data_IF_874300121919
#
_entry.id   IF_874300121919
#
_cell.length_a   1.000
_cell.length_b   1.000
_cell.length_c   1.000
_cell.angle_alpha   90.00
_cell.angle_beta   90.00
_cell.angle_gamma   90.00
#
_symmetry.space_group_name_H-M   'P 1'
#
loop_
_entity.id
_entity.type
_entity.pdbx_description
1 polymer ?
#
# COMPACT_ATOMS: atom_id res chain seq x y z
N UNK A 1 18.31 -15.95 -17.85
CA UNK A 1 18.19 -14.93 -17.43
C UNK A 1 16.83 -14.28 -17.50
N UNK A 2 15.93 -14.22 -18.85
CA UNK A 2 15.11 -14.00 -19.20
C UNK A 2 13.96 -14.40 -17.89
N UNK A 3 13.82 -15.30 -17.45
CA UNK A 3 12.57 -15.72 -16.11
C UNK A 3 13.56 -15.07 -15.18
N UNK A 4 14.65 -14.57 -14.83
CA UNK A 4 14.60 -13.68 -13.53
C UNK A 4 14.25 -12.27 -13.85
N UNK A 5 14.39 -11.71 -14.99
CA UNK A 5 13.81 -10.81 -15.56
C UNK A 5 12.30 -10.41 -15.34
N UNK A 6 12.08 -11.80 -15.79
CA UNK A 6 10.14 -11.90 -15.44
C UNK A 6 9.36 -12.02 -14.24
N UNK A 7 10.37 -12.73 -13.10
CA UNK A 7 9.75 -12.78 -11.66
C UNK A 7 10.06 -11.45 -11.48
N UNK A 8 11.24 -10.75 -11.37
CA UNK A 8 11.64 -9.39 -11.23
C UNK A 8 10.22 -8.67 -11.73
N UNK A 9 9.79 -8.58 -12.81
CA UNK A 9 8.65 -7.28 -13.42
C UNK A 9 7.49 -7.43 -12.96
N UNK A 10 7.13 -9.03 -12.54
CA UNK A 10 5.60 -9.35 -11.75
C UNK A 10 5.56 -8.54 -10.25
N UNK A 11 7.01 -9.04 -9.92
CA UNK A 11 7.00 -8.58 -8.63
C UNK A 11 6.94 -7.32 -8.06
N UNK A 12 7.57 -6.60 -9.25
CA UNK A 12 7.47 -4.45 -9.62
C UNK A 12 6.38 -4.12 -9.46
N UNK A 13 5.16 -5.30 -10.58
CA UNK A 13 3.66 -4.86 -10.97
C UNK A 13 3.01 -4.99 -9.34
N UNK A 14 3.14 -5.69 -8.86
CA UNK A 14 2.60 -6.37 -7.32
C UNK A 14 3.41 -4.79 -6.09
N UNK A 15 4.35 -4.48 -6.13
CA UNK A 15 4.80 -3.48 -5.35
C UNK A 15 4.25 -2.39 -5.94
N UNK A 16 4.31 -1.92 -7.37
CA UNK A 16 3.21 -0.47 -7.78
C UNK A 16 2.07 -0.56 -7.25
N UNK A 17 1.23 -1.76 -7.16
CA UNK A 17 -0.19 -2.02 -6.91
C UNK A 17 -0.16 -1.81 -5.69
N UNK A 18 0.67 -2.57 -4.82
CA UNK A 18 0.42 -2.24 -2.82
C UNK A 18 0.83 -0.54 -2.44
N UNK A 19 1.45 0.11 -3.20
CA UNK A 19 2.13 1.86 -3.22
C UNK A 19 0.92 2.66 -3.64
N UNK A 20 0.37 2.15 -4.31
CA UNK A 20 -0.97 2.71 -5.16
C UNK A 20 -2.35 2.61 -3.84
N UNK A 21 -2.06 1.69 -3.43
CA UNK A 21 -3.65 1.05 -2.84
C UNK A 21 -2.82 1.80 -1.27
N UNK A 22 -2.04 1.91 -1.03
CA UNK A 22 -1.70 2.79 0.28
C UNK A 22 -1.59 4.05 0.15
N UNK A 23 -1.15 4.41 -1.25
CA UNK A 23 -2.15 6.54 -1.37
C UNK A 23 -2.57 6.62 -0.99
N UNK A 24 -3.67 5.83 -2.27
CA UNK A 24 -5.43 5.94 -2.27
C UNK A 24 -6.08 6.46 -0.90
N UNK A 25 -5.64 5.05 -0.13
CA UNK A 25 -6.40 4.63 1.56
C UNK A 25 -5.80 5.84 2.56
N UNK A 26 -4.66 6.45 2.37
CA UNK A 26 -3.66 7.25 3.12
C UNK A 26 -4.38 8.64 2.96
N UNK A 27 -4.42 9.30 1.65
CA UNK A 27 -5.01 10.32 1.18
C UNK A 27 -7.03 10.33 1.80
N UNK A 28 -7.54 8.99 1.52
CA UNK A 28 -8.89 8.96 1.58
C UNK A 28 -9.03 8.75 2.83
N UNK A 29 -8.54 8.60 3.53
CA UNK A 29 -8.38 8.02 5.56
C UNK A 29 -8.13 9.35 6.04
N UNK A 30 -7.10 10.09 5.31
CA UNK A 30 -7.13 11.32 6.02
C UNK A 30 -8.68 12.84 5.87
N UNK A 31 -8.97 12.54 4.81
CA UNK A 31 -10.47 13.36 4.43
C UNK A 31 -11.14 13.02 4.96
N UNK A 32 -11.24 11.05 6.05
CA UNK A 32 -12.88 11.15 6.07
C UNK A 32 -12.33 11.22 7.69
N UNK A 33 -10.91 11.48 8.30
CA UNK A 33 -10.86 11.41 9.80
C UNK A 33 -10.65 13.16 10.05
N UNK A 34 -10.19 14.02 8.67
CA UNK A 34 -10.85 15.43 8.77
C UNK A 34 -12.14 16.06 9.17
N UNK A 35 -12.90 15.21 7.81
CA UNK A 35 -14.53 15.58 8.15
C UNK A 35 -15.25 15.20 9.37
N UNK A 36 -14.62 14.33 10.27
CA UNK A 36 -15.24 13.56 11.33
C UNK A 36 -14.89 14.72 12.27
N UNK A 37 -13.82 14.48 12.39
CA UNK A 37 -12.97 15.90 13.28
C UNK A 37 -13.89 17.22 13.52
N UNK A 38 -14.01 18.06 12.34
CA UNK A 38 -14.87 19.04 11.73
C UNK A 38 -15.71 19.12 12.09
N UNK A 39 -16.91 17.54 12.12
CA UNK A 39 -18.24 17.76 12.18
C UNK A 39 -18.08 17.67 13.79
N UNK A 40 -17.17 16.62 14.57
CA UNK A 40 -17.17 16.51 15.96
C UNK A 40 -17.18 17.97 16.59
N UNK A 41 -15.92 19.06 15.97
CA UNK A 41 -15.69 19.64 16.39
C UNK A 41 -16.92 21.25 15.94
N UNK A 42 -17.49 21.45 15.61
CA UNK A 42 -18.83 21.94 15.68
C UNK A 42 -19.90 21.76 16.48
N UNK A 43 -20.20 20.42 16.36
CA UNK A 43 -21.16 19.52 17.59
C UNK A 43 -20.85 20.10 19.16
N UNK A 44 -19.59 20.18 19.59
CA UNK A 44 -19.03 20.20 20.88
C UNK A 44 -19.58 22.15 21.16
N UNK A 45 -19.56 22.66 19.91
CA UNK A 45 -19.97 24.38 20.40
C UNK A 45 -21.12 24.33 20.82
N UNK A 46 -21.84 23.74 20.19
CA UNK A 46 -23.58 23.20 20.82
C UNK A 46 -23.76 22.21 21.71
N UNK A 47 -23.38 21.56 22.36
CA UNK A 47 -23.76 19.93 22.58
C UNK A 47 -22.01 19.97 23.42
N UNK A 48 -21.82 20.13 24.37
CA UNK A 48 -20.23 20.00 25.39
C UNK A 48 -19.98 18.78 25.57
N UNK A 49 -21.35 18.25 25.79
CA UNK A 49 -21.38 16.74 26.26
C UNK A 49 -21.77 15.37 24.94
N UNK A 50 -21.47 15.70 23.62
CA UNK A 50 -21.48 14.54 22.72
C UNK A 50 -21.31 13.02 22.94
N UNK A 51 -19.47 13.38 23.37
CA UNK A 51 -19.12 11.79 23.36
C UNK A 51 -18.65 11.45 25.23
N UNK A 52 -19.20 12.47 26.30
CA UNK A 52 -19.08 12.93 27.62
C UNK A 52 -18.05 13.57 27.70
N UNK A 53 -18.01 13.94 29.55
CA UNK A 53 -17.17 14.90 30.16
C UNK A 53 -15.85 15.66 29.01
N UNK A 54 -15.19 14.62 28.35
CA UNK A 54 -13.78 15.28 28.28
C UNK A 54 -14.09 15.26 26.37
N UNK A 55 -14.85 15.71 26.14
CA UNK A 55 -15.56 15.79 24.48
C UNK A 55 -14.33 16.35 23.43
N UNK A 56 -14.37 17.81 24.36
CA UNK A 56 -13.38 19.19 23.27
C UNK A 56 -12.20 18.35 23.89
N UNK A 57 -11.37 17.97 25.11
CA UNK A 57 -10.06 17.35 25.17
C UNK A 57 -10.00 16.22 23.94
N UNK A 58 -11.10 15.36 23.85
CA UNK A 58 -10.94 14.50 22.79
C UNK A 58 -10.81 15.06 21.00
N UNK A 59 -11.49 16.06 20.89
CA UNK A 59 -11.54 16.83 19.72
C UNK A 59 -10.67 17.06 19.25
N UNK A 60 -9.64 17.95 20.36
CA UNK A 60 -8.59 18.93 20.38
C UNK A 60 -7.29 17.86 20.12
N UNK A 61 -7.15 16.43 20.78
CA UNK A 61 -6.25 15.33 20.31
C UNK A 61 -6.26 14.86 19.30
N UNK A 62 -7.65 14.61 18.63
CA UNK A 62 -7.79 14.07 17.48
C UNK A 62 -7.17 14.88 16.23
N UNK A 63 -7.74 16.32 16.72
CA UNK A 63 -7.31 17.38 15.57
C UNK A 63 -5.66 17.19 15.42
N UNK A 64 -4.76 17.59 16.33
CA UNK A 64 -3.40 17.10 16.40
C UNK A 64 -2.78 15.91 15.78
N UNK A 65 -3.31 15.18 16.27
CA UNK A 65 -3.16 13.81 15.57
C UNK A 65 -2.97 13.67 14.49
N UNK A 66 -4.22 14.24 13.67
CA UNK A 66 -4.13 14.41 12.21
C UNK A 66 -3.31 15.06 11.64
N UNK A 67 -3.15 16.38 11.90
CA UNK A 67 -1.63 17.06 11.17
C UNK A 67 -0.61 16.37 11.32
N UNK A 68 -0.02 15.69 12.84
CA UNK A 68 0.78 15.18 12.49
C UNK A 68 0.79 13.42 11.78
N UNK A 69 -0.32 13.04 11.93
CA UNK A 69 -0.72 11.72 10.24
C UNK A 69 -0.36 12.36 9.02
N UNK A 70 -0.93 13.43 8.75
CA UNK A 70 -1.17 13.94 7.67
C UNK A 70 0.41 14.37 7.23
N UNK A 71 1.21 14.64 7.82
CA UNK A 71 2.98 15.16 7.59
C UNK A 71 3.21 14.14 7.30
N UNK A 72 3.35 12.68 8.40
CA UNK A 72 3.87 11.52 8.21
C UNK A 72 3.24 11.00 6.75
N UNK A 73 1.85 11.32 6.17
CA UNK A 73 1.87 10.46 4.67
C UNK A 73 2.77 11.19 3.56
N UNK A 74 2.29 12.80 3.94
CA UNK A 74 3.17 13.28 2.69
C UNK A 74 4.73 13.10 2.40
N UNK A 75 5.31 12.72 4.22
CA UNK A 75 6.71 12.74 3.86
C UNK A 75 6.82 10.96 3.30
N UNK A 76 6.14 10.53 3.47
CA UNK A 76 6.14 8.70 3.05
C UNK A 76 6.58 8.98 1.69
N UNK A 77 5.96 9.77 0.41
CA UNK A 77 5.18 9.71 -0.67
C UNK A 77 4.91 8.74 -1.89
N UNK A 78 4.27 7.84 -1.54
CA UNK A 78 3.63 6.56 -1.14
C UNK A 78 3.35 6.98 -3.22
N UNK A 79 2.91 8.10 -3.56
CA UNK A 79 2.12 8.09 -5.06
C UNK A 79 3.75 8.32 -5.86
N UNK A 80 4.79 9.06 -5.44
CA UNK A 80 5.96 9.44 -6.26
C UNK A 80 6.86 8.40 -6.69
N UNK A 81 7.10 7.40 -5.24
CA UNK A 81 7.25 5.86 -5.20
C UNK A 81 6.83 4.39 -6.31
N UNK A 82 5.28 4.93 -5.83
CA UNK A 82 5.23 4.23 -7.08
C UNK A 82 4.91 4.81 -8.89
N UNK A 83 4.77 5.71 -8.79
CA UNK A 83 5.14 6.19 -10.26
C UNK A 83 6.65 5.38 -10.65
N UNK A 84 7.97 5.55 -9.75
CA UNK A 84 8.76 5.25 -10.01
C UNK A 84 8.97 4.02 -10.56
N UNK A 85 8.40 3.44 -9.15
CA UNK A 85 8.39 1.56 -9.59
C UNK A 85 7.32 1.56 -11.01
N UNK A 86 6.11 2.01 -11.44
CA UNK A 86 5.37 1.91 -12.58
C UNK A 86 6.51 2.20 -14.00
N UNK A 87 7.40 3.43 -13.69
CA UNK A 87 8.45 3.46 -14.70
C UNK A 87 9.60 2.70 -15.34
N UNK A 88 9.80 1.51 -13.92
CA UNK A 88 10.33 0.82 -13.97
C UNK A 88 10.15 -0.49 -14.47
N UNK A 89 9.00 -0.71 -14.00
CA UNK A 89 8.27 -2.44 -14.35
C UNK A 89 8.08 -2.09 -15.94
N UNK A 90 7.51 -1.17 -16.37
CA UNK A 90 7.28 -0.99 -18.11
C UNK A 90 8.92 -1.35 -19.32
N UNK A 91 9.62 -0.31 -18.47
CA UNK A 91 11.00 -0.54 -18.79
C UNK A 91 12.02 -2.05 -19.12
N UNK A 92 11.84 -3.01 -17.53
CA UNK A 92 12.46 -4.30 -17.40
C UNK A 92 10.87 -4.64 -18.22
N UNK A 93 9.85 -4.80 -18.55
CA UNK A 93 9.03 -5.36 -19.05
C UNK A 93 9.72 -4.79 -20.83
N UNK A 94 9.94 -4.19 -21.51
CA UNK A 94 10.65 -3.92 -22.88
C UNK A 94 11.61 -4.48 -22.89
N UNK A 95 12.48 -4.35 -21.94
CA UNK A 95 14.09 -5.83 -21.89
C UNK A 95 13.65 -6.95 -21.87
N UNK A 96 12.72 -7.14 -21.05
CA UNK A 96 12.21 -8.79 -21.34
C UNK A 96 11.75 -9.51 -22.93
N UNK A 97 11.04 -8.13 -23.67
CA UNK A 97 10.87 -8.48 -25.09
C UNK A 97 11.99 -8.49 -25.90
N UNK A 98 12.79 -7.34 -25.73
CA UNK A 98 13.87 -7.31 -26.55
C UNK A 98 15.28 -8.89 -26.26
N UNK A 99 14.65 -9.82 -25.09
CA UNK A 99 15.74 -10.58 -25.25
C UNK A 99 14.88 -11.83 -26.42
N UNK A 100 15.61 -12.09 -26.98
CA UNK A 100 14.66 -13.82 -27.73
C UNK A 100 14.81 -14.40 -26.93
N UNK A 101 13.75 -16.10 -26.73
CA UNK A 101 13.88 -16.92 -26.32
C UNK A 101 14.99 -17.87 -26.39
N UNK A 102 16.09 -18.23 -27.41
CA UNK A 102 16.68 -18.99 -27.96
C UNK A 102 18.00 -18.45 -27.15
N UNK A 103 18.08 -17.12 -27.22
CA UNK A 103 19.16 -16.66 -27.16
C UNK A 103 19.61 -16.54 -25.58
N UNK A 104 21.02 -16.56 -25.14
CA UNK A 104 21.52 -15.83 -23.80
C UNK A 104 21.56 -14.23 -23.90
N UNK A 105 21.39 -13.68 -23.03
CA UNK A 105 21.26 -12.37 -22.88
C UNK A 105 22.67 -12.03 -22.85
N UNK A 106 22.92 -11.04 -24.06
CA UNK A 106 23.66 -9.89 -24.25
C UNK A 106 24.76 -8.91 -22.83
N UNK A 107 26.00 -8.91 -22.62
CA UNK A 107 26.41 -8.41 -21.76
C UNK A 107 25.63 -6.62 -21.68
N UNK A 108 25.48 -5.97 -22.70
CA UNK A 108 24.52 -5.17 -22.44
C UNK A 108 23.36 -5.08 -22.23
N UNK A 109 22.43 -6.18 -22.34
CA UNK A 109 21.54 -6.00 -21.69
C UNK A 109 21.51 -6.37 -20.09
N UNK A 110 22.49 -7.21 -19.69
CA UNK A 110 22.70 -7.90 -18.40
C UNK A 110 22.88 -6.69 -17.54
N UNK A 111 24.00 -5.05 -17.90
CA UNK A 111 24.25 -4.30 -16.98
C UNK A 111 22.54 -3.08 -17.80
N UNK A 112 22.03 -3.02 -18.61
CA UNK A 112 20.63 -2.48 -18.50
C UNK A 112 19.90 -2.93 -17.15
N UNK A 113 19.70 -3.99 -17.30
CA UNK A 113 19.10 -4.68 -16.38
C UNK A 113 19.17 -4.79 -14.94
N UNK A 114 20.98 -4.28 -14.07
CA UNK A 114 21.64 -3.82 -13.08
C UNK A 114 21.05 -2.48 -12.83
N UNK A 115 21.01 -1.32 -14.24
CA UNK A 115 21.29 -0.10 -13.96
C UNK A 115 19.34 0.43 -13.63
N UNK A 116 18.72 -1.20 -14.23
CA UNK A 116 17.20 -0.90 -13.85
C UNK A 116 16.98 -1.43 -12.41
N UNK A 117 17.75 -2.39 -11.88
CA UNK A 117 17.32 -3.00 -10.59
C UNK A 117 18.10 -1.28 -9.83
N UNK A 118 18.94 -0.69 -9.98
CA UNK A 118 19.16 0.32 -8.96
C UNK A 118 18.91 1.61 -9.26
N UNK A 119 17.81 1.96 -10.07
CA UNK A 119 17.14 3.06 -10.19
C UNK A 119 15.48 3.04 -9.18
N UNK A 120 15.42 1.65 -8.88
CA UNK A 120 13.64 1.54 -8.17
C UNK A 120 14.16 1.00 -6.78
N UNK A 121 13.39 1.15 -5.96
CA UNK A 121 13.43 0.65 -4.74
C UNK A 121 13.38 -0.52 -5.03
N UNK A 122 13.33 -1.60 -4.36
CA UNK A 122 12.85 -3.25 -4.27
C UNK A 122 11.64 -3.17 -3.19
N UNK A 123 11.24 -4.48 -4.51
CA UNK A 123 10.26 -5.04 -4.24
C UNK A 123 9.90 -5.98 -2.76
N UNK A 124 9.10 -6.69 -2.14
CA UNK A 124 9.36 -7.19 -0.92
C UNK A 124 9.16 -8.55 -1.53
N UNK A 125 9.67 -9.54 -0.44
CA UNK A 125 9.23 -10.98 -0.65
C UNK A 125 7.55 -11.27 -0.33
N UNK A 126 7.01 -10.33 -0.12
CA UNK A 126 5.13 -10.40 -0.46
C UNK A 126 5.21 -10.07 -1.57
N UNK A 127 6.03 -8.89 -2.05
CA UNK A 127 4.94 -8.80 -3.58
C UNK A 127 5.37 -9.92 -4.69
N UNK A 128 6.81 -10.43 -4.42
CA UNK A 128 7.10 -11.61 -5.33
C UNK A 128 6.06 -12.90 -4.74
N UNK A 129 5.57 -13.29 -3.80
CA UNK A 129 4.77 -14.11 -3.33
C UNK A 129 3.34 -14.27 -4.04
N UNK A 130 3.14 -12.88 -3.67
CA UNK A 130 1.68 -12.68 -4.81
C UNK A 130 1.72 -12.66 -5.88
N UNK A 131 3.10 -11.74 -6.48
CA UNK A 131 2.58 -11.89 -7.47
C UNK A 131 2.97 -13.53 -8.17
N UNK A 132 3.84 -14.35 -7.93
CA UNK A 132 3.49 -15.82 -8.50
C UNK A 132 1.89 -16.31 -7.67
N UNK A 133 1.57 -16.15 -6.84
CA UNK A 133 0.26 -16.43 -6.60
C UNK A 133 -0.85 -16.24 -7.71
N UNK A 134 -0.48 -15.07 -8.34
CA UNK A 134 -1.65 -14.54 -8.95
C UNK A 134 -1.26 -15.23 -10.54
N UNK A 135 -0.25 -15.71 -10.87
CA UNK A 135 0.40 -15.98 -12.22
C UNK A 135 0.08 -17.43 -12.89
N UNK A 136 -0.79 -17.36 -13.38
CA UNK A 136 -0.77 -19.23 -14.24
C UNK A 136 0.28 -19.75 -14.97
N UNK A 137 0.58 -20.88 -14.97
CA UNK A 137 1.65 -21.44 -15.66
C UNK A 137 3.03 -20.90 -15.34
N UNK A 138 3.77 -21.06 -14.34
CA UNK A 138 4.90 -20.28 -14.02
C UNK A 138 6.10 -21.94 -14.61
N UNK A 139 6.91 -20.83 -15.25
CA UNK A 139 7.92 -21.31 -15.99
C UNK A 139 9.03 -22.17 -14.68
N UNK A 140 9.02 -21.82 -14.03
CA UNK A 140 9.91 -21.98 -12.48
C UNK A 140 9.72 -21.03 -11.15
N UNK A 141 9.75 -21.62 -10.09
CA UNK A 141 9.93 -21.32 -8.76
C UNK A 141 8.51 -21.57 -8.41
N UNK A 142 7.82 -22.33 -8.31
CA UNK A 142 6.35 -22.49 -8.35
C UNK A 142 6.55 -22.42 -6.36
N UNK A 143 5.33 -22.08 -6.28
CA UNK A 143 5.31 -21.50 -4.87
C UNK A 143 4.49 -23.28 -4.00
N UNK A 144 5.01 -23.44 -2.84
CA UNK A 144 4.95 -24.30 -1.83
C UNK A 144 2.78 -23.48 -0.87
N UNK A 145 2.82 -24.42 -0.72
CA UNK A 145 1.56 -24.07 0.08
C UNK A 145 1.73 -23.56 1.39
N UNK A 146 2.56 -23.27 1.73
CA UNK A 146 2.68 -21.97 3.13
C UNK A 146 3.01 -20.71 2.27
N UNK A 147 3.93 -20.57 1.57
CA UNK A 147 4.12 -19.50 0.45
C UNK A 147 2.67 -19.18 -0.19
N UNK A 148 1.46 -20.30 -0.44
CA UNK A 148 0.28 -20.02 -0.73
C UNK A 148 -0.62 -19.14 0.11
N UNK A 149 -0.34 -19.86 1.54
CA UNK A 149 -1.66 -19.23 2.46
C UNK A 149 -0.78 -18.17 2.94
N UNK A 150 0.95 -17.83 3.07
CA UNK A 150 1.10 -16.65 3.28
C UNK A 150 1.09 -15.42 2.40
N UNK A 151 1.00 -15.78 1.46
CA UNK A 151 0.01 -14.95 0.17
C UNK A 151 -1.55 -14.47 0.58
N UNK A 152 -1.98 -14.93 0.94
CA UNK A 152 -3.67 -15.18 0.98
C UNK A 152 -3.86 -14.54 2.43
N UNK A 153 -3.26 -14.65 3.47
CA UNK A 153 -3.46 -14.46 4.93
C UNK A 153 -2.80 -13.08 4.94
N UNK A 154 -1.44 -11.87 4.16
CA UNK A 154 -1.33 -10.59 3.92
C UNK A 154 -2.78 -9.88 3.27
N UNK A 155 -2.94 -10.86 2.22
CA UNK A 155 -3.96 -9.79 1.80
C UNK A 155 -5.33 -9.97 2.21
N UNK A 156 -5.56 -10.67 3.10
CA UNK A 156 -6.86 -10.77 4.04
C UNK A 156 -6.29 -9.66 5.24
N UNK A 157 -5.46 -9.90 5.71
CA UNK A 157 -4.95 -9.30 6.46
C UNK A 157 -4.68 -7.80 6.35
N UNK A 158 -4.74 -7.34 5.13
CA UNK A 158 -4.25 -5.86 4.79
C UNK A 158 -5.98 -5.31 4.44
N UNK A 159 -7.01 -6.17 4.01
CA UNK A 159 -8.26 -5.53 4.09
C UNK A 159 -8.68 -5.63 5.37
N UNK A 160 -8.61 -6.13 6.60
CA UNK A 160 -8.97 -6.37 7.57
C UNK A 160 -8.68 -5.04 8.32
N UNK A 161 -7.41 -4.89 8.13
CA UNK A 161 -6.58 -3.79 8.55
C UNK A 161 -7.43 -2.40 8.09
N UNK A 162 -7.28 -2.10 6.75
CA UNK A 162 -8.08 -1.23 6.33
C UNK A 162 -9.34 -0.84 6.56
N UNK A 163 -10.45 -1.64 6.59
CA UNK A 163 -11.85 -2.31 6.88
C UNK A 163 -12.01 -1.23 8.67
N UNK A 164 -10.88 -2.18 9.22
CA UNK A 164 -10.97 -1.73 10.83
C UNK A 164 -10.84 0.05 11.04
N UNK A 165 -9.64 0.74 9.86
CA UNK A 165 -9.38 1.81 10.54
C UNK A 165 -10.14 2.94 9.59
N UNK A 166 -11.28 2.26 8.30
CA UNK A 166 -12.76 3.19 8.12
C UNK A 166 -13.68 3.22 9.45
N UNK A 167 -13.81 1.99 9.70
CA UNK A 167 -14.56 1.97 10.70
C UNK A 167 -14.41 2.18 12.46
N UNK A 168 -13.43 2.39 12.71
CA UNK A 168 -13.13 2.46 13.99
C UNK A 168 -13.80 3.48 14.88
N UNK A 169 -13.85 4.96 13.59
CA UNK A 169 -14.60 6.24 14.21
C UNK A 169 -16.04 6.23 14.62
N UNK A 170 -16.84 5.01 13.85
CA UNK A 170 -18.17 5.13 13.89
C UNK A 170 -18.23 4.09 15.33
N UNK A 171 -17.35 3.12 15.73
CA UNK A 171 -17.64 2.21 16.41
C UNK A 171 -17.34 2.89 17.36
N UNK A 172 -16.18 3.87 17.61
CA UNK A 172 -15.97 4.51 19.08
C UNK A 172 -17.50 5.55 19.60
N UNK A 173 -18.24 6.28 17.82
CA UNK A 173 -19.15 6.87 18.50
C UNK A 173 -20.25 6.36 18.70
N UNK A 174 -20.74 5.55 18.06
CA UNK A 174 -21.99 4.55 18.66
C UNK A 174 -21.45 4.10 19.80
N UNK A 175 -20.40 3.49 19.93
CA UNK A 175 -20.16 3.34 21.85
C UNK A 175 -20.48 4.47 23.08
N UNK A 176 -19.79 5.20 22.25
CA UNK A 176 -19.81 6.55 23.19
C UNK A 176 -21.28 6.72 23.10
N UNK A 177 -22.29 6.88 22.41
CA UNK A 177 -23.55 7.52 22.37
C UNK A 177 -24.66 6.37 22.84
N UNK A 178 -24.17 4.97 23.42
CA UNK A 178 -24.61 3.89 23.54
C UNK A 178 -24.41 4.03 25.44
N UNK A 179 -23.05 4.43 25.91
CA UNK A 179 -22.98 4.88 27.00
C UNK A 179 -23.19 5.74 27.85
N UNK A 180 -23.05 6.87 27.04
CA UNK A 180 -23.67 8.23 27.60
C UNK A 180 -25.42 8.20 27.98
#
# INVERSE_FOLDING_TARGET
>A
MKDKIWFTYKARIQAHKRLEWLDFHSQTLLVWYAILSTTLGVLVVRYEHVLGPDTDLLAAVLSVALLGVSLAVTNRDFRGRSMTMRSNYLQLQKLYNEIPNDTSATSAQIDRYNDLLAESENHTEADDRIARFLTHGLSSRHLTFFEHLSALGWLFLRLIVTCSLYALPLVVGIYAWVTN
#
